data_IF_004572618563
#
_entry.id   IF_004572618563
#
_cell.length_a   1.000
_cell.length_b   1.000
_cell.length_c   1.000
_cell.angle_alpha   90.00
_cell.angle_beta   90.00
_cell.angle_gamma   90.00
#
_symmetry.space_group_name_H-M   'P 1'
#
loop_
_entity.id
_entity.type
_entity.pdbx_description
1 polymer ?
#
# COMPACT_ATOMS: atom_id res chain seq x y z
N UNK A 1 -6.56 -9.02 24.13
CA UNK A 1 -7.11 -7.79 24.07
C UNK A 1 -6.91 -7.74 21.96
N UNK A 2 -8.24 -7.44 21.70
CA UNK A 2 -8.44 -7.32 19.94
C UNK A 2 -7.71 -6.24 19.63
N UNK A 3 -6.29 -6.44 18.64
CA UNK A 3 -6.02 -5.22 18.20
C UNK A 3 -7.12 -4.90 17.34
N UNK A 4 -7.24 -3.14 17.25
CA UNK A 4 -8.27 -2.48 16.61
C UNK A 4 -7.42 -3.02 15.20
N UNK A 5 -8.38 -3.40 14.33
CA UNK A 5 -8.00 -3.46 12.33
C UNK A 5 -8.04 -2.10 12.21
N UNK A 6 -7.51 -1.61 11.35
CA UNK A 6 -7.43 -0.05 10.64
C UNK A 6 -8.62 -0.56 9.62
N UNK A 7 -8.92 0.29 9.16
CA UNK A 7 -10.06 1.12 7.79
C UNK A 7 -9.93 1.68 7.06
N UNK A 8 -10.12 1.80 5.68
CA UNK A 8 -9.78 2.40 4.65
C UNK A 8 -9.51 3.60 4.82
N UNK A 9 -10.86 4.52 6.01
CA UNK A 9 -10.41 5.74 6.48
C UNK A 9 -8.83 6.07 7.24
N UNK A 10 -8.08 5.29 8.18
CA UNK A 10 -7.32 5.05 8.41
C UNK A 10 -5.95 5.72 7.32
N UNK A 11 -6.12 4.98 6.45
CA UNK A 11 -5.28 5.47 5.14
C UNK A 11 -4.52 6.88 5.41
N UNK A 12 -5.43 7.47 5.26
CA UNK A 12 -5.34 9.05 5.48
C UNK A 12 -4.12 9.45 5.96
N UNK A 13 -4.45 9.60 7.51
CA UNK A 13 -3.15 9.06 8.32
C UNK A 13 -1.91 8.88 7.77
N UNK A 14 -1.83 7.81 7.30
CA UNK A 14 -0.53 7.58 6.99
C UNK A 14 0.78 8.49 6.34
N UNK A 15 2.22 8.35 6.52
CA UNK A 15 3.09 8.65 5.73
C UNK A 15 2.79 8.54 4.36
N UNK A 16 2.97 10.02 3.41
CA UNK A 16 3.04 10.20 2.11
C UNK A 16 3.68 8.88 1.19
N UNK A 17 4.86 8.26 1.42
CA UNK A 17 5.14 7.01 1.20
C UNK A 17 4.39 5.93 1.54
N UNK A 18 3.96 5.81 3.11
CA UNK A 18 2.96 4.70 3.18
C UNK A 18 2.01 4.69 2.61
N UNK A 19 1.07 6.01 2.09
CA UNK A 19 -0.16 5.99 1.40
C UNK A 19 0.36 5.57 -0.43
N UNK A 20 1.09 6.10 -1.07
CA UNK A 20 1.51 5.44 -2.17
C UNK A 20 1.23 3.91 -2.06
N UNK A 21 2.38 3.38 -1.29
CA UNK A 21 2.33 2.13 -1.00
C UNK A 21 0.67 1.62 -0.86
N UNK A 22 -0.03 1.87 -0.06
CA UNK A 22 -1.78 1.65 0.09
C UNK A 22 -2.18 1.66 -1.28
N UNK A 23 -2.12 2.67 -2.13
CA UNK A 23 -2.83 3.26 -3.34
C UNK A 23 -2.06 1.84 -4.33
N UNK A 24 -0.94 1.74 -4.37
CA UNK A 24 -0.49 0.73 -4.97
C UNK A 24 -1.29 -1.04 -4.53
N UNK A 25 -1.84 -1.04 -3.79
CA UNK A 25 -2.08 -2.36 -3.25
C UNK A 25 -3.56 -2.74 -3.55
N UNK A 26 -4.36 -1.21 -2.90
CA UNK A 26 -5.97 -0.84 -3.24
C UNK A 26 -6.08 -1.25 -4.37
N UNK A 27 -4.82 -0.78 -5.46
CA UNK A 27 -5.01 -0.88 -7.71
C UNK A 27 -5.05 -2.80 -7.50
N UNK A 28 -3.85 -3.17 -7.05
CA UNK A 28 -3.39 -4.40 -7.16
C UNK A 28 -3.71 -6.01 -6.70
N UNK A 29 -4.26 -5.41 -5.04
CA UNK A 29 -4.85 -6.41 -4.31
C UNK A 29 -3.68 -7.34 -3.39
N UNK A 30 -3.04 -8.47 -4.51
CA UNK A 30 -1.99 -9.25 -4.17
C UNK A 30 -0.88 -8.93 -5.17
N UNK A 31 0.59 -8.69 -4.63
CA UNK A 31 1.43 -8.98 -5.61
C UNK A 31 2.96 -9.67 -4.59
N UNK A 32 3.30 -10.13 -5.71
CA UNK A 32 4.86 -10.62 -5.31
C UNK A 32 5.68 -9.83 -4.50
N UNK A 33 6.36 -10.43 -3.49
CA UNK A 33 7.39 -9.39 -3.00
C UNK A 33 8.42 -8.51 -4.23
N UNK A 34 8.99 -9.46 -4.62
CA UNK A 34 10.03 -8.46 -6.11
C UNK A 34 9.20 -7.72 -6.94
N UNK A 35 8.43 -7.84 -7.13
CA UNK A 35 7.38 -7.31 -8.34
C UNK A 35 6.56 -5.57 -7.59
N UNK A 36 6.47 -6.04 -6.82
CA UNK A 36 6.11 -4.81 -5.26
C UNK A 36 7.34 -3.80 -5.38
N UNK A 37 8.34 -4.34 -5.07
CA UNK A 37 9.68 -3.04 -5.02
C UNK A 37 10.14 -2.99 -6.00
N UNK A 38 9.72 -3.62 -7.24
CA UNK A 38 10.38 -3.02 -8.34
C UNK A 38 9.37 -2.10 -8.89
N UNK A 39 8.19 -2.12 -8.96
CA UNK A 39 6.99 -1.34 -9.35
C UNK A 39 7.27 -0.39 -8.90
N UNK A 40 6.95 -0.12 -7.24
CA UNK A 40 6.86 0.89 -5.99
C UNK A 40 8.45 2.07 -6.24
N UNK A 41 9.25 1.18 -6.88
CA UNK A 41 10.62 2.21 -6.94
C UNK A 41 10.78 2.64 -7.85
N UNK A 42 10.33 2.19 -9.21
CA UNK A 42 9.74 3.24 -10.39
C UNK A 42 9.10 4.28 -10.09
N UNK A 43 7.58 3.58 -9.13
CA UNK A 43 6.89 4.80 -9.24
C UNK A 43 7.22 6.26 -8.26
N UNK A 44 8.43 5.79 -7.24
CA UNK A 44 8.67 6.55 -6.49
C UNK A 44 9.86 7.47 -7.72
N UNK A 45 10.65 7.17 -8.06
CA UNK A 45 12.03 7.21 -9.02
C UNK A 45 10.80 8.28 -10.02
N UNK A 46 9.44 7.77 -10.66
CA UNK A 46 8.85 8.69 -11.63
C UNK A 46 8.21 10.25 -11.02
N UNK A 47 8.20 9.83 -9.75
CA UNK A 47 7.28 11.48 -8.79
C UNK A 47 8.43 12.15 -8.48
N UNK A 48 9.76 11.62 -8.10
CA UNK A 48 10.53 12.24 -7.82
C UNK A 48 10.23 13.71 -6.37
N UNK A 49 9.23 13.13 -5.63
CA UNK A 49 9.03 14.05 -4.65
C UNK A 49 10.08 13.88 -3.03
N UNK A 50 10.75 14.44 -2.78
CA UNK A 50 11.74 14.49 -1.55
C UNK A 50 10.67 14.37 -0.25
N UNK A 51 9.89 14.38 -0.24
CA UNK A 51 8.75 13.75 0.70
C UNK A 51 8.74 12.06 0.63
N UNK A 52 8.78 11.91 0.09
CA UNK A 52 8.73 10.20 -0.12
C UNK A 52 9.75 9.63 0.37
N UNK A 53 11.52 10.07 -0.42
CA UNK A 53 12.65 9.52 0.36
C UNK A 53 13.31 10.42 0.65
N UNK A 54 14.68 10.26 1.62
CA UNK A 54 15.49 11.36 1.28
C UNK A 54 16.24 11.44 0.07
N UNK A 55 17.05 10.55 -0.25
CA UNK A 55 17.74 10.43 -1.19
C UNK A 55 17.07 9.60 -2.78
N UNK A 56 17.41 10.00 -3.98
CA UNK A 56 16.70 9.26 -5.15
C UNK A 56 17.95 8.05 -4.98
N UNK A 57 18.70 7.23 -4.51
CA UNK A 57 19.22 6.68 -4.85
C UNK A 57 18.86 5.28 -4.79
N UNK A 58 18.94 4.03 -5.38
CA UNK A 58 17.82 2.41 -5.92
C UNK A 58 17.72 1.67 -4.15
N UNK A 59 18.91 2.46 -3.82
CA UNK A 59 19.35 1.06 -2.25
C UNK A 59 18.55 2.05 -1.27
N UNK A 60 18.80 2.91 -1.43
CA UNK A 60 17.95 4.38 -0.28
C UNK A 60 16.56 4.03 -0.34
N UNK A 61 15.67 4.16 -1.84
CA UNK A 61 14.44 4.38 -2.26
C UNK A 61 13.57 2.78 -2.10
N UNK A 62 14.46 1.30 -2.35
CA UNK A 62 14.02 0.52 -1.64
C UNK A 62 14.25 -0.15 -0.59
N UNK A 63 15.08 0.37 0.32
CA UNK A 63 14.95 -0.10 1.85
C UNK A 63 13.88 1.26 2.73
N UNK A 64 13.51 2.78 2.17
CA UNK A 64 12.02 3.03 2.66
C UNK A 64 11.33 2.49 2.43
N UNK A 65 10.74 2.15 1.02
CA UNK A 65 9.51 1.12 0.80
C UNK A 65 9.37 -0.09 1.29
N UNK A 66 10.63 -0.96 1.85
CA UNK A 66 10.86 -1.73 2.91
C UNK A 66 10.12 -1.38 4.13
N UNK A 67 10.68 -0.29 4.65
CA UNK A 67 10.57 -0.33 6.11
C UNK A 67 8.96 0.71 6.22
N UNK A 68 8.09 1.28 5.11
CA UNK A 68 6.67 1.19 4.79
C UNK A 68 6.04 -0.13 5.06
N UNK A 69 6.42 -0.84 3.89
CA UNK A 69 5.82 -2.41 3.85
C UNK A 69 5.65 -3.13 5.03
N UNK A 70 6.75 -3.03 6.34
CA UNK A 70 7.24 -3.56 7.40
C UNK A 70 6.04 -2.81 8.55
N UNK A 71 5.48 -1.63 8.05
CA UNK A 71 4.62 -0.64 8.86
C UNK A 71 3.31 -1.02 8.70
N UNK A 72 3.21 -1.35 7.42
CA UNK A 72 1.79 -1.67 7.07
C UNK A 72 1.29 -2.94 7.31
N UNK A 73 2.48 -4.11 7.55
CA UNK A 73 2.28 -5.31 7.69
C UNK A 73 2.19 -5.06 9.74
N UNK A 74 3.02 -4.80 10.28
CA UNK A 74 2.51 -4.70 11.64
C UNK A 74 1.59 -4.11 11.97
N UNK A 75 0.52 -3.37 11.45
CA UNK A 75 -0.22 -2.17 11.24
C UNK A 75 -1.55 -2.71 10.85
N UNK A 76 -1.57 -3.91 10.44
CA UNK A 76 -2.31 -4.95 9.97
C UNK A 76 -3.29 -3.91 8.51
N UNK A 77 -2.71 -3.31 8.22
CA UNK A 77 -3.07 -2.63 6.19
C UNK A 77 -2.54 -3.86 5.50
N UNK A 78 -1.45 -4.31 5.72
CA UNK A 78 -1.12 -5.48 4.51
C UNK A 78 -1.22 -6.89 5.04
N UNK A 79 -1.09 -7.95 4.66
CA UNK A 79 -0.60 -9.40 4.83
C UNK A 79 0.20 -9.79 3.85
N UNK A 80 1.52 -10.95 4.71
CA UNK A 80 2.32 -11.54 3.80
C UNK A 80 1.77 -13.16 3.64
N UNK A 81 1.92 -13.63 2.68
CA UNK A 81 1.65 -15.19 2.52
C UNK A 81 2.50 -15.18 1.00
N UNK A 82 3.26 -16.51 1.39
CA UNK A 82 4.09 -17.52 0.47
C UNK A 82 4.54 -16.23 -0.87
N UNK A 83 5.36 -15.35 -0.07
CA UNK A 83 5.85 -14.57 -1.43
C UNK A 83 5.17 -13.03 -1.69
N UNK A 84 4.54 -12.88 -0.71
CA UNK A 84 3.41 -12.12 -1.42
C UNK A 84 2.88 -11.39 -0.23
N UNK A 85 2.54 -10.09 -0.89
CA UNK A 85 1.82 -9.04 -0.42
C UNK A 85 1.05 -8.30 -0.39
N UNK A 86 -0.43 -8.42 0.81
CA UNK A 86 -1.91 -8.32 0.08
C UNK A 86 -2.20 -7.40 1.14
N UNK A 87 -3.39 -6.89 0.63
CA UNK A 87 -4.44 -5.87 0.95
C UNK A 87 -4.88 -6.65 2.17
N UNK A 88 -4.70 -6.30 3.73
CA UNK A 88 -5.46 -7.25 4.38
C UNK A 88 -7.14 -7.51 4.40
N UNK A 89 -7.64 -8.74 4.50
CA UNK A 89 -8.76 -9.38 4.46
C UNK A 89 -9.82 -8.21 5.37
N UNK A 90 -9.77 -7.70 5.78
CA UNK A 90 -10.73 -6.78 6.57
C UNK A 90 -11.04 -5.47 5.25
N UNK A 91 -9.57 -5.02 4.79
CA UNK A 91 -9.67 -3.95 3.88
C UNK A 91 -9.91 -4.07 2.57
N UNK A 92 -9.92 -5.52 2.30
CA UNK A 92 -10.73 -6.15 1.13
C UNK A 92 -11.96 -6.09 0.86
N UNK A 93 -12.62 -6.70 2.23
CA UNK A 93 -14.09 -7.02 2.25
C UNK A 93 -14.90 -5.20 2.34
N UNK A 94 -14.14 -4.26 3.24
CA UNK A 94 -14.43 -2.86 3.12
C UNK A 94 -14.34 -2.25 1.93
N UNK A 95 -13.48 -2.70 1.04
CA UNK A 95 -13.28 -1.93 -0.27
C UNK A 95 -14.55 -2.94 -1.70
N UNK A 96 -14.50 -4.11 -1.41
CA UNK A 96 -15.81 -4.79 -1.99
C UNK A 96 -17.25 -4.36 -1.40
N UNK A 97 -17.56 -3.75 -0.56
CA UNK A 97 -18.84 -2.94 0.56
C UNK A 97 -18.79 -1.94 -0.56
N UNK A 98 -17.90 -0.95 -0.34
CA UNK A 98 -18.32 0.21 -1.10
C UNK A 98 -18.18 0.01 -2.78
N UNK A 99 -17.32 -0.71 -3.73
CA UNK A 99 -17.27 -0.69 -5.02
C UNK A 99 -18.25 -1.84 -5.54
N UNK A 100 -18.87 -2.72 -4.52
CA UNK A 100 -19.66 -3.51 -5.24
C UNK A 100 -18.84 -4.96 -5.69
N UNK A 101 -17.67 -5.00 -6.50
CA UNK A 101 -16.84 -5.67 -6.99
C UNK A 101 -15.58 -5.39 -7.08
N UNK A 102 -13.96 -6.36 -6.47
CA UNK A 102 -13.13 -5.96 -6.76
C UNK A 102 -12.60 -6.53 -8.20
N UNK A 103 -12.57 -5.51 -9.05
CA UNK A 103 -11.11 -5.60 -10.09
C UNK A 103 -10.25 -5.25 -9.81
N UNK A 104 -8.99 -6.13 -9.54
CA UNK A 104 -7.61 -5.34 -9.57
C UNK A 104 -7.01 -5.34 -10.88
N UNK A 105 -6.17 -4.17 -10.88
CA UNK A 105 -5.22 -3.51 -11.93
C UNK A 105 -6.36 -2.15 -12.61
N UNK A 106 -7.42 -2.14 -12.03
CA UNK A 106 -8.18 -0.94 -12.59
C UNK A 106 -7.80 0.15 -11.11
N UNK A 107 -7.64 1.36 -11.39
CA UNK A 107 -6.72 2.46 -10.97
C UNK A 107 -8.52 3.15 -10.28
N UNK A 108 -8.28 3.04 -8.72
CA UNK A 108 -9.40 3.50 -7.51
C UNK A 108 -9.21 4.94 -7.00
N UNK A 109 -10.07 5.74 -7.42
CA UNK A 109 -9.74 6.92 -6.96
C UNK A 109 -9.85 6.79 -5.28
N UNK A 110 -8.58 7.02 -4.54
CA UNK A 110 -8.63 6.96 -2.73
C UNK A 110 -9.45 7.91 -2.30
N UNK A 111 -9.51 9.54 -2.61
CA UNK A 111 -10.60 10.19 -2.28
C UNK A 111 -12.60 9.76 -2.31
N UNK A 112 -12.77 9.03 -3.51
CA UNK A 112 -13.77 8.12 -3.49
C UNK A 112 -14.23 6.98 -3.04
N UNK A 113 -13.23 6.54 -2.49
CA UNK A 113 -13.43 5.38 -1.56
C UNK A 113 -12.79 5.57 -0.40
N UNK A 114 -12.89 7.13 0.10
CA UNK A 114 -12.61 7.65 1.83
C UNK A 114 -13.96 8.77 2.26
N UNK A 115 -14.07 8.95 1.11
CA UNK A 115 -15.64 9.97 1.15
C UNK A 115 -16.23 8.37 1.67
#
# INVERSE_FOLDING_TARGET
MEEKKPSLKDILKLSKLERLVMDYFLKHISVGEIIAIIELREEVKRLRDPDLVPEFDDVIIELEIGRAINRLLRDNFLEYRSGCYNLASHLREELKKKLGELRPGFSKNLEELIS
#
